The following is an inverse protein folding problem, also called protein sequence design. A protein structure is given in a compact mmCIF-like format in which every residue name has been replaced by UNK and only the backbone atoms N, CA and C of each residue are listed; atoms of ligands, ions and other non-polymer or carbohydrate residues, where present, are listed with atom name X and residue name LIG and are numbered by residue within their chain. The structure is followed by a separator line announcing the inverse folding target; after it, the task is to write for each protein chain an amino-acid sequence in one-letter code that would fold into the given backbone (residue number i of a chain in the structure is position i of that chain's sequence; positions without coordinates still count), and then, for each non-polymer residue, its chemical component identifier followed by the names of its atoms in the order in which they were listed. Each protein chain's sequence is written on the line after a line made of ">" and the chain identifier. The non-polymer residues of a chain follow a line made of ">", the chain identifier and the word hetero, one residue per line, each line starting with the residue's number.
data_IF_672069678022
#
_entry.id   IF_672069678022
#
_cell.length_a   1.000
_cell.length_b   1.000
_cell.length_c   1.000
_cell.angle_alpha   90.00
_cell.angle_beta   90.00
_cell.angle_gamma   90.00
#
_symmetry.space_group_name_H-M   'P 1'
#
loop_
_entity.id
_entity.type
_entity.pdbx_description
1 polymer ?
#
# COMPACT_ATOMS: atom_id res chain seq x y z
N UNK A 1 -37.91 64.64 16.20
CA UNK A 1 -38.22 64.14 17.62
C UNK A 1 -38.01 62.45 17.26
N UNK A 2 -36.52 61.95 17.07
CA UNK A 2 -35.88 61.40 18.22
C UNK A 2 -37.01 60.93 18.66
N UNK A 3 -35.91 58.96 18.33
CA UNK A 3 -34.50 58.48 18.47
C UNK A 3 -34.91 56.79 17.82
N UNK A 4 -33.92 56.59 17.46
CA UNK A 4 -32.80 55.17 17.33
C UNK A 4 -33.61 54.36 18.54
N UNK A 5 -33.61 52.88 18.31
CA UNK A 5 -33.72 52.29 19.30
C UNK A 5 -32.28 51.35 19.47
N UNK A 6 -31.20 51.81 20.40
CA UNK A 6 -29.96 51.09 20.44
C UNK A 6 -30.49 49.99 21.11
N UNK A 7 -29.83 48.26 20.90
CA UNK A 7 -29.35 47.75 21.36
C UNK A 7 -28.63 47.30 22.70
N UNK A 8 -29.00 47.42 23.96
CA UNK A 8 -27.81 47.20 24.73
C UNK A 8 -27.65 46.13 25.11
N UNK A 9 -26.32 45.64 25.39
CA UNK A 9 -26.08 44.15 26.42
C UNK A 9 -26.54 44.07 27.82
N UNK A 10 -26.65 42.95 27.98
CA UNK A 10 -27.09 42.24 29.61
C UNK A 10 -25.94 43.25 31.00
N UNK A 11 -25.11 43.94 30.08
CA UNK A 11 -24.05 45.04 31.32
C UNK A 11 -24.68 46.22 30.94
N UNK A 12 -25.56 46.42 29.77
CA UNK A 12 -25.67 48.10 29.60
C UNK A 12 -24.66 49.14 28.90
N UNK A 13 -23.84 48.29 28.21
CA UNK A 13 -23.08 49.06 27.50
C UNK A 13 -23.54 49.38 25.25
N UNK A 14 -23.36 50.24 24.95
CA UNK A 14 -23.59 49.92 23.64
C UNK A 14 -22.65 49.16 22.71
N UNK A 15 -23.17 48.07 21.85
CA UNK A 15 -22.87 46.95 21.35
C UNK A 15 -22.03 47.58 19.80
N UNK A 16 -20.64 47.61 19.74
CA UNK A 16 -20.03 47.86 18.97
C UNK A 16 -20.19 47.28 18.02
N UNK A 17 -20.19 47.34 16.90
CA UNK A 17 -20.20 46.89 15.89
C UNK A 17 -18.82 46.06 14.86
N UNK A 18 -18.79 45.07 14.29
CA UNK A 18 -17.67 44.72 13.60
C UNK A 18 -16.83 45.53 12.94
N UNK A 19 -15.52 45.72 12.99
CA UNK A 19 -14.53 46.04 12.51
C UNK A 19 -14.28 45.66 11.30
N UNK A 20 -14.63 46.69 9.81
CA UNK A 20 -14.64 46.26 8.74
C UNK A 20 -12.90 45.90 8.13
N UNK A 21 -11.93 45.62 9.02
CA UNK A 21 -10.75 45.51 8.45
C UNK A 21 -9.81 44.30 8.90
N UNK A 22 -10.63 43.02 9.10
CA UNK A 22 -9.74 42.05 9.29
C UNK A 22 -9.96 40.68 8.00
N UNK A 23 -8.57 41.12 7.91
CA UNK A 23 -8.30 40.32 6.17
C UNK A 23 -8.52 38.53 6.61
N UNK A 24 -9.59 38.25 5.76
CA UNK A 24 -9.68 36.75 5.97
C UNK A 24 -8.62 35.88 5.44
N UNK A 25 -8.17 34.94 6.06
CA UNK A 25 -7.29 33.66 5.70
C UNK A 25 -8.03 32.89 4.75
N UNK A 26 -7.95 32.15 3.44
CA UNK A 26 -8.22 31.41 2.47
C UNK A 26 -9.22 30.05 3.27
N UNK A 27 -9.90 29.66 2.70
CA UNK A 27 -10.56 28.28 2.13
C UNK A 27 -9.89 27.38 1.93
N UNK A 28 -9.85 26.50 2.83
CA UNK A 28 -9.04 25.05 2.83
C UNK A 28 -10.07 23.89 2.97
N UNK A 29 -10.59 23.23 2.09
CA UNK A 29 -11.14 22.39 2.34
C UNK A 29 -10.08 20.83 2.70
N UNK A 30 -10.04 20.50 3.69
CA UNK A 30 -9.36 19.05 4.31
C UNK A 30 -11.14 17.67 3.78
N UNK A 31 -9.95 17.66 3.22
CA UNK A 31 -10.66 16.25 2.37
C UNK A 31 -9.39 15.05 3.17
N UNK A 32 -10.05 13.72 3.61
CA UNK A 32 -9.22 13.09 4.25
C UNK A 32 -8.90 12.52 3.94
N UNK A 33 -7.31 12.10 4.07
CA UNK A 33 -5.52 11.27 3.84
C UNK A 33 -5.55 10.99 2.38
N UNK A 34 -4.42 12.26 2.17
CA UNK A 34 -3.40 11.99 1.56
C UNK A 34 -1.83 12.33 2.37
N UNK A 35 -2.25 10.85 3.31
CA UNK A 35 -0.66 10.82 3.85
C UNK A 35 0.66 10.39 2.76
N UNK A 36 0.84 11.16 1.91
CA UNK A 36 2.66 10.69 1.32
C UNK A 36 3.19 11.91 1.62
N UNK A 37 3.91 11.46 2.70
CA UNK A 37 4.89 12.38 3.23
C UNK A 37 6.05 11.89 1.92
N UNK A 38 6.73 12.46 0.94
CA UNK A 38 7.97 12.61 0.02
C UNK A 38 9.04 11.87 0.82
N UNK A 39 9.38 11.15 -0.05
CA UNK A 39 11.15 10.60 1.25
C UNK A 39 11.94 11.66 -0.02
N UNK A 40 12.62 12.39 1.22
CA UNK A 40 13.50 13.42 0.89
C UNK A 40 14.82 12.36 -0.01
N UNK A 41 15.42 12.74 -1.01
CA UNK A 41 16.51 11.79 -2.01
C UNK A 41 17.98 11.89 -0.66
N UNK A 42 17.71 10.56 0.04
CA UNK A 42 18.66 10.30 0.96
C UNK A 42 19.49 9.06 0.42
N UNK A 43 20.29 9.16 -0.65
CA UNK A 43 21.06 8.02 -1.25
C UNK A 43 22.18 7.53 -0.13
N UNK A 44 21.95 6.45 0.69
CA UNK A 44 23.33 5.41 1.24
C UNK A 44 23.08 4.27 1.40
N UNK A 45 24.30 4.01 0.36
CA UNK A 45 23.92 2.37 0.58
C UNK A 45 25.02 1.86 1.77
N UNK A 46 25.02 0.66 1.94
CA UNK A 46 26.21 0.58 3.18
C UNK A 46 27.34 0.05 2.26
N UNK A 47 28.87 0.50 2.50
CA UNK A 47 30.12 0.48 2.75
C UNK A 47 30.79 -0.22 1.21
N UNK A 48 31.41 0.12 0.96
CA UNK A 48 33.22 -0.38 0.25
C UNK A 48 33.63 1.08 -0.25
N UNK A 49 34.97 1.65 0.00
CA UNK A 49 36.22 2.20 -0.61
C UNK A 49 35.90 3.68 -1.11
N UNK A 50 36.01 4.34 -0.54
CA UNK A 50 37.66 5.13 -0.78
C UNK A 50 37.54 6.29 -1.58
N UNK A 51 38.00 7.14 -0.32
CA UNK A 51 38.84 8.46 -0.58
C UNK A 51 37.68 9.62 -0.79
N UNK A 52 38.54 10.77 -0.18
CA UNK A 52 40.05 11.61 0.34
C UNK A 52 39.50 12.71 1.11
N UNK A 53 40.44 13.17 1.96
CA UNK A 53 40.39 14.23 2.76
C UNK A 53 41.65 14.65 2.66
N UNK A 54 41.54 16.00 1.70
CA UNK A 54 42.96 17.03 1.66
C UNK A 54 42.68 17.57 2.98
N UNK A 55 43.76 17.53 3.34
CA UNK A 55 44.28 18.29 4.79
C UNK A 55 46.08 18.25 4.42
N UNK A 56 46.79 19.59 4.35
CA UNK A 56 47.82 20.34 4.39
C UNK A 56 48.67 20.09 5.97
N UNK A 57 50.20 20.18 5.84
CA UNK A 57 50.70 19.24 6.73
C UNK A 57 51.19 20.18 7.72
N UNK A 58 51.74 19.53 8.84
CA UNK A 58 52.55 20.45 9.87
C UNK A 58 54.01 19.27 10.28
N UNK A 59 54.99 20.38 9.82
CA UNK A 59 56.51 20.47 9.67
C UNK A 59 56.75 19.67 10.78
N UNK A 60 58.31 19.14 10.98
CA UNK A 60 59.12 19.26 11.64
C UNK A 60 59.47 17.66 12.75
N UNK A 61 60.57 17.22 12.72
CA UNK A 61 60.89 16.41 13.40
C UNK A 61 61.99 15.36 13.09
N UNK A 62 63.55 15.48 13.08
CA UNK A 62 64.13 14.26 12.81
C UNK A 62 64.49 13.37 13.58
N UNK A 63 64.28 11.86 13.02
CA UNK A 63 64.72 10.84 14.12
C UNK A 63 64.83 9.39 13.13
N UNK A 64 66.15 9.55 13.30
CA UNK A 64 67.15 8.18 12.16
C UNK A 64 67.15 7.11 12.37
N UNK A 65 67.75 6.21 11.46
CA UNK A 65 68.12 4.95 11.77
C UNK A 65 67.11 3.78 10.76
N UNK A 66 67.32 2.41 10.55
CA UNK A 66 68.83 2.06 10.06
C UNK A 66 68.66 1.42 8.59
N UNK A 67 69.85 1.81 8.17
CA UNK A 67 70.35 1.33 6.54
C UNK A 67 69.97 0.07 6.24
N UNK A 68 68.87 -1.20 5.97
CA UNK A 68 68.78 -2.08 4.96
C UNK A 68 69.60 -1.93 3.68
N UNK A 69 70.53 -3.23 3.75
CA UNK A 69 71.10 -3.68 2.36
C UNK A 69 70.33 -3.37 0.91
N UNK A 70 71.27 -3.01 0.44
CA UNK A 70 70.39 -3.21 -0.88
C UNK A 70 70.36 -4.68 -1.52
N UNK A 71 69.32 -5.57 -0.99
CA UNK A 71 69.30 -7.09 -1.77
C UNK A 71 69.59 -6.90 -3.52
N UNK A 72 70.16 -7.14 -4.12
CA UNK A 72 70.35 -7.82 -5.61
C UNK A 72 68.80 -8.32 -5.96
N UNK A 73 67.71 -7.19 -6.35
CA UNK A 73 66.94 -8.32 -7.03
C UNK A 73 67.47 -8.77 -8.44
N UNK A 74 67.25 -9.97 -8.42
CA UNK A 74 67.31 -10.53 -9.79
C UNK A 74 66.48 -9.50 -10.62
N UNK A 75 67.87 -9.00 -11.80
CA UNK A 75 66.73 -8.13 -12.93
C UNK A 75 66.05 -8.73 -13.34
N UNK A 76 64.71 -8.11 -13.30
CA UNK A 76 63.25 -8.64 -13.75
C UNK A 76 63.57 -8.39 -14.70
N UNK A 77 63.92 -9.45 -15.93
CA UNK A 77 64.64 -9.16 -17.25
C UNK A 77 63.00 -8.33 -18.09
N UNK A 78 63.75 -7.43 -18.69
CA UNK A 78 62.90 -6.37 -19.24
C UNK A 78 62.37 -7.45 -20.47
N UNK A 79 61.34 -7.75 -20.16
CA UNK A 79 60.33 -8.72 -21.22
C UNK A 79 59.78 -7.46 -21.80
N UNK A 80 60.43 -6.78 -22.88
CA UNK A 80 59.80 -6.19 -24.09
C UNK A 80 59.45 -7.00 -25.14
N UNK A 81 58.23 -7.56 -25.71
CA UNK A 81 57.95 -6.90 -26.82
C UNK A 81 56.37 -6.98 -27.04
N UNK A 82 56.01 -5.47 -27.41
CA UNK A 82 55.11 -5.14 -28.58
C UNK A 82 54.50 -6.73 -28.67
N UNK A 83 52.91 -7.08 -28.34
CA UNK A 83 52.40 -7.64 -28.59
C UNK A 83 50.80 -7.28 -28.16
N UNK A 84 50.16 -6.50 -28.62
CA UNK A 84 49.10 -5.92 -28.02
C UNK A 84 47.96 -6.96 -27.65
N UNK A 85 48.08 -7.17 -26.11
CA UNK A 85 46.59 -7.79 -25.94
C UNK A 85 45.02 -7.86 -26.29
N UNK A 86 45.36 -7.00 -27.53
CA UNK A 86 43.75 -6.64 -28.15
C UNK A 86 43.36 -7.23 -28.30
N UNK A 87 43.53 -8.32 -29.29
CA UNK A 87 42.84 -9.89 -30.33
C UNK A 87 42.12 -10.59 -28.63
N UNK A 88 42.84 -10.55 -28.05
CA UNK A 88 42.57 -11.59 -26.88
C UNK A 88 41.31 -10.62 -25.74
N UNK A 89 41.88 -9.74 -25.82
CA UNK A 89 40.47 -8.67 -24.95
C UNK A 89 39.06 -8.22 -25.79
N UNK A 90 39.51 -8.24 -27.45
CA UNK A 90 38.21 -8.39 -28.13
C UNK A 90 37.26 -9.72 -28.29
N UNK A 91 38.42 -10.61 -28.00
CA UNK A 91 37.65 -11.98 -27.99
C UNK A 91 36.80 -12.13 -26.23
N UNK A 92 37.79 -11.77 -25.67
CA UNK A 92 37.11 -11.57 -24.35
C UNK A 92 35.89 -10.71 -23.94
N UNK A 93 35.56 -9.70 -25.12
CA UNK A 93 34.84 -8.91 -25.15
C UNK A 93 33.59 -9.24 -25.66
N UNK A 94 34.03 -10.12 -27.10
CA UNK A 94 33.07 -10.85 -28.02
C UNK A 94 32.05 -11.57 -27.02
N UNK A 95 33.09 -12.77 -26.30
CA UNK A 95 32.41 -13.76 -25.73
C UNK A 95 31.57 -13.09 -24.66
N UNK A 96 31.57 -12.52 -23.87
CA UNK A 96 31.09 -11.35 -22.73
C UNK A 96 30.04 -11.56 -23.27
N UNK A 97 30.12 -10.31 -24.35
CA UNK A 97 28.43 -9.97 -25.09
C UNK A 97 27.55 -11.33 -25.02
N UNK A 98 28.12 -12.24 -25.96
CA UNK A 98 27.14 -13.21 -26.16
C UNK A 98 26.37 -14.20 -25.39
N UNK A 99 27.28 -14.04 -24.12
CA UNK A 99 26.93 -14.52 -22.88
C UNK A 99 25.67 -14.30 -22.29
N UNK A 100 26.14 -12.37 -22.26
CA UNK A 100 25.21 -11.69 -21.59
C UNK A 100 23.98 -11.38 -22.36
N UNK A 101 23.88 -11.43 -23.49
CA UNK A 101 22.97 -11.57 -24.63
C UNK A 101 21.88 -12.72 -24.76
N UNK A 102 22.70 -14.25 -24.72
CA UNK A 102 22.48 -15.16 -24.80
C UNK A 102 21.51 -15.53 -23.41
N UNK A 103 22.12 -14.99 -22.70
CA UNK A 103 21.43 -15.14 -21.29
C UNK A 103 20.05 -14.12 -21.25
N UNK A 104 20.12 -13.08 -21.39
CA UNK A 104 19.41 -12.58 -20.66
C UNK A 104 18.25 -12.64 -22.14
N UNK A 105 18.36 -13.01 -23.55
CA UNK A 105 17.16 -14.08 -24.22
C UNK A 105 16.64 -15.43 -23.84
N UNK A 106 17.35 -16.24 -22.83
CA UNK A 106 17.23 -17.40 -22.05
C UNK A 106 15.93 -16.83 -21.14
N UNK A 107 16.69 -15.52 -20.74
CA UNK A 107 15.35 -15.23 -19.79
C UNK A 107 14.40 -14.99 -19.43
N UNK A 108 14.11 -13.91 -21.01
CA UNK A 108 13.43 -13.71 -21.33
C UNK A 108 12.19 -14.70 -21.77
N UNK A 109 12.49 -15.64 -22.59
CA UNK A 109 11.66 -16.80 -23.25
C UNK A 109 11.52 -17.58 -21.23
N UNK A 110 11.97 -17.77 -20.56
CA UNK A 110 11.45 -18.51 -19.41
C UNK A 110 10.37 -17.66 -18.29
N UNK A 111 10.51 -16.31 -19.18
CA UNK A 111 9.09 -15.37 -18.38
C UNK A 111 8.00 -15.78 -18.69
N UNK A 112 7.67 -17.08 -18.66
CA UNK A 112 6.32 -17.47 -18.58
C UNK A 112 5.93 -17.06 -17.26
N UNK A 113 5.19 -15.98 -17.09
CA UNK A 113 4.20 -15.18 -15.82
C UNK A 113 4.29 -16.20 -14.77
N UNK A 114 4.41 -15.53 -13.58
CA UNK A 114 4.14 -16.40 -12.22
C UNK A 114 2.70 -16.99 -12.43
N UNK A 115 2.41 -18.45 -11.50
CA UNK A 115 1.64 -18.68 -11.30
C UNK A 115 0.34 -18.57 -10.18
N UNK A 116 -0.45 -17.33 -11.46
CA UNK A 116 -1.43 -16.98 -10.17
C UNK A 116 -2.37 -17.81 -9.28
N UNK A 117 -2.25 -18.89 -9.28
CA UNK A 117 -3.28 -20.21 -8.95
C UNK A 117 -4.73 -20.28 -8.97
N UNK A 118 -5.39 -19.49 -10.46
CA UNK A 118 -6.14 -19.31 -11.13
C UNK A 118 -7.00 -18.08 -10.94
N UNK A 119 -6.73 -17.37 -10.15
CA UNK A 119 -7.33 -16.11 -9.84
C UNK A 119 -6.78 -15.25 -11.05
N UNK A 120 -8.24 -14.41 -10.78
CA UNK A 120 -8.07 -13.60 -12.32
C UNK A 120 -8.30 -11.95 -11.58
N UNK A 121 -7.94 -10.98 -12.95
CA UNK A 121 -8.81 -9.50 -12.62
C UNK A 121 -9.82 -9.42 -12.59
N UNK A 122 -10.47 -8.91 -11.99
CA UNK A 122 -11.76 -8.16 -11.59
C UNK A 122 -12.17 -6.69 -12.19
N UNK A 123 -13.09 -6.50 -12.82
CA UNK A 123 -13.44 -4.84 -12.89
C UNK A 123 -14.66 -4.68 -12.13
N UNK A 124 -14.98 -5.50 -10.97
CA UNK A 124 -16.10 -5.28 -10.54
C UNK A 124 -16.25 -5.82 -8.96
N UNK A 125 -15.45 -5.76 -8.04
CA UNK A 125 -15.38 -6.19 -6.87
C UNK A 125 -16.46 -6.24 -6.20
N UNK A 126 -17.51 -5.18 -6.50
CA UNK A 126 -18.81 -5.73 -5.46
C UNK A 126 -19.73 -6.14 -5.76
N UNK A 127 -19.85 -6.24 -7.25
CA UNK A 127 -20.87 -7.28 -8.25
C UNK A 127 -20.24 -9.02 -7.84
N UNK A 128 -18.89 -9.02 -7.49
CA UNK A 128 -18.42 -10.12 -7.21
C UNK A 128 -18.40 -10.84 -6.13
N UNK A 129 -18.88 -10.03 -4.63
CA UNK A 129 -18.60 -10.39 -3.41
C UNK A 129 -20.30 -10.26 -2.57
N UNK A 130 -20.61 -10.98 -2.61
CA UNK A 130 -21.99 -11.00 -1.86
C UNK A 130 -22.32 -10.38 -0.80
N UNK A 131 -21.13 -11.05 0.16
CA UNK A 131 -21.27 -10.67 1.84
C UNK A 131 -22.29 -11.54 2.35
N UNK A 132 -22.93 -12.55 2.02
CA UNK A 132 -24.01 -12.93 2.54
C UNK A 132 -24.19 -13.51 3.99
N UNK A 133 -22.54 -14.12 4.42
CA UNK A 133 -22.67 -14.04 5.84
C UNK A 133 -22.56 -12.91 6.71
N UNK A 134 -21.83 -11.90 6.14
CA UNK A 134 -22.31 -10.66 6.73
C UNK A 134 -23.40 -10.24 6.53
N UNK A 135 -24.07 -9.98 5.26
CA UNK A 135 -25.51 -9.50 5.48
C UNK A 135 -26.44 -10.26 6.39
N UNK A 136 -26.43 -11.29 6.54
CA UNK A 136 -27.00 -12.33 8.03
C UNK A 136 -26.68 -11.65 9.09
N UNK A 137 -25.74 -11.32 9.39
CA UNK A 137 -25.17 -11.14 10.71
C UNK A 137 -25.74 -9.41 11.11
N UNK A 138 -25.26 -8.38 10.39
CA UNK A 138 -25.09 -7.01 10.41
C UNK A 138 -26.55 -6.65 9.56
N UNK A 139 -27.64 -7.49 8.87
CA UNK A 139 -28.84 -6.68 8.15
C UNK A 139 -28.61 -6.49 6.99
N UNK A 140 -29.02 -5.91 6.15
CA UNK A 140 -29.49 -5.88 4.58
C UNK A 140 -28.57 -5.01 4.16
N UNK A 141 -28.21 -5.36 2.85
CA UNK A 141 -26.52 -4.49 2.03
C UNK A 141 -27.51 -3.16 1.83
N UNK A 142 -26.66 -1.92 2.07
CA UNK A 142 -26.93 -0.82 1.29
C UNK A 142 -26.10 -0.37 -0.12
N UNK A 143 -26.03 1.09 0.05
CA UNK A 143 -25.49 1.05 -1.47
C UNK A 143 -24.18 1.01 -1.51
N UNK A 144 -23.29 0.53 -2.76
CA UNK A 144 -21.82 0.47 -2.80
C UNK A 144 -21.30 1.73 -2.57
N UNK A 145 -20.70 2.69 -1.62
CA UNK A 145 -19.84 3.81 -1.42
C UNK A 145 -18.97 3.69 -2.58
N UNK A 146 -17.84 2.67 -2.71
CA UNK A 146 -16.76 3.09 -3.85
C UNK A 146 -16.70 1.57 -4.90
N UNK A 147 -16.48 1.44 -5.98
CA UNK A 147 -16.04 0.40 -6.77
C UNK A 147 -15.11 0.52 -7.82
N UNK A 148 -14.05 0.49 -7.63
CA UNK A 148 -12.94 0.54 -8.59
C UNK A 148 -11.73 -0.31 -8.43
N UNK A 149 -11.20 -0.26 -10.13
CA UNK A 149 -10.32 -1.61 -10.25
C UNK A 149 -8.93 -0.32 -11.04
N UNK A 150 -8.01 -1.26 -11.01
CA UNK A 150 -6.59 -0.42 -11.80
C UNK A 150 -5.74 -1.78 -12.22
N UNK A 151 -5.85 -2.17 -13.57
CA UNK A 151 -5.14 -3.22 -14.09
C UNK A 151 -3.86 -2.47 -14.14
N UNK A 152 -2.67 -3.35 -14.19
CA UNK A 152 -1.24 -2.76 -13.91
C UNK A 152 -0.41 -4.10 -14.82
N UNK A 153 0.86 -4.58 -15.78
CA UNK A 153 1.57 -4.89 -16.09
C UNK A 153 1.95 -6.52 -14.63
N UNK A 154 1.86 -5.52 -13.90
CA UNK A 154 2.53 -5.77 -12.43
C UNK A 154 1.50 -6.58 -11.29
N UNK A 155 0.55 -5.85 -11.85
CA UNK A 155 -0.39 -5.72 -10.15
C UNK A 155 -1.64 -5.63 -10.95
N UNK A 156 -2.53 -5.91 -10.44
CA UNK A 156 -3.97 -5.80 -10.21
C UNK A 156 -4.89 -5.34 -9.14
N UNK A 157 -4.88 -4.63 -9.07
CA UNK A 157 -5.60 -4.10 -7.54
C UNK A 157 -7.74 -4.11 -7.93
N UNK A 158 -8.05 -4.07 -7.45
CA UNK A 158 -9.47 -3.93 -7.16
C UNK A 158 -10.03 -3.24 -5.49
N UNK A 159 -10.91 -2.25 -5.32
CA UNK A 159 -11.02 -2.18 -4.26
C UNK A 159 -13.31 -1.75 -4.33
N UNK A 160 -13.78 -2.56 -3.08
CA UNK A 160 -15.21 -2.09 -2.89
C UNK A 160 -15.64 -1.85 -1.51
N UNK A 161 -16.19 -0.96 -1.47
CA UNK A 161 -16.74 -0.57 -0.11
C UNK A 161 -18.10 -0.22 -0.72
N UNK A 162 -18.92 -0.87 0.50
CA UNK A 162 -20.51 -1.12 0.65
C UNK A 162 -20.91 -1.01 2.31
N UNK A 163 -21.87 -0.52 2.38
CA UNK A 163 -22.97 0.10 3.33
C UNK A 163 -23.80 -1.64 4.28
N UNK A 164 -23.70 -1.58 5.26
CA UNK A 164 -24.52 -2.94 5.79
C UNK A 164 -25.19 -2.31 7.39
N UNK A 165 -26.86 -2.91 7.28
CA UNK A 165 -27.41 -2.00 8.20
C UNK A 165 -28.37 -0.98 7.74
N UNK A 166 -28.98 -0.55 8.47
CA UNK A 166 -30.04 0.65 8.75
C UNK A 166 -29.75 1.31 9.63
N UNK A 167 -29.81 3.06 9.57
CA UNK A 167 -30.14 3.74 11.14
C UNK A 167 -30.59 3.09 12.00
N UNK A 168 -30.18 2.95 12.94
CA UNK A 168 -29.03 3.92 13.50
C UNK A 168 -27.64 3.41 13.77
N UNK A 169 -27.51 1.75 12.80
CA UNK A 169 -26.42 1.80 13.53
C UNK A 169 -25.84 1.02 11.72
N UNK A 170 -25.00 1.63 11.17
CA UNK A 170 -24.59 1.38 9.68
C UNK A 170 -22.96 0.59 9.70
N UNK A 171 -22.64 -0.04 9.38
CA UNK A 171 -21.17 -0.66 9.13
C UNK A 171 -20.87 -0.21 7.56
N UNK A 172 -19.71 -0.38 7.46
CA UNK A 172 -18.55 -0.01 6.37
C UNK A 172 -18.19 -0.98 6.39
N UNK A 173 -18.28 -1.90 5.08
CA UNK A 173 -17.89 -2.77 4.43
C UNK A 173 -16.77 -2.84 3.30
N UNK A 174 -15.64 -2.99 4.02
CA UNK A 174 -14.23 -2.81 2.73
C UNK A 174 -13.79 -3.93 2.35
N UNK A 175 -13.72 -4.08 0.80
CA UNK A 175 -12.72 -5.36 0.54
C UNK A 175 -11.81 -4.65 -0.88
N UNK A 176 -10.42 -5.49 -0.33
CA UNK A 176 -9.36 -5.18 -1.16
C UNK A 176 -8.79 -6.23 -1.79
N UNK A 177 -8.98 -6.27 -2.96
CA UNK A 177 -7.89 -7.26 -4.04
C UNK A 177 -7.13 -6.70 -4.48
N UNK A 178 -5.41 -7.94 -4.56
CA UNK A 178 -4.53 -7.27 -5.12
C UNK A 178 -3.99 -8.88 -5.35
N UNK A 179 -3.65 -8.64 -7.29
CA UNK A 179 -3.42 -9.81 -7.65
C UNK A 179 -1.78 -9.37 -8.84
N UNK A 180 -0.70 -10.14 -7.97
CA UNK A 180 0.69 -9.99 -7.91
C UNK A 180 0.98 -10.64 -9.15
N UNK A 181 1.13 -9.82 -10.46
CA UNK A 181 1.37 -10.52 -12.05
C UNK A 181 2.89 -11.01 -11.82
N UNK A 182 3.83 -10.22 -11.20
CA UNK A 182 5.57 -10.13 -11.48
C UNK A 182 6.01 -10.40 -10.54
N UNK A 183 5.80 -10.11 -8.88
CA UNK A 183 6.19 -10.31 -8.00
C UNK A 183 5.65 -11.04 -6.76
N UNK A 184 6.43 -11.99 -6.04
CA UNK A 184 5.71 -12.69 -4.80
C UNK A 184 5.60 -11.65 -3.61
N UNK A 185 4.23 -11.95 -3.03
CA UNK A 185 3.65 -10.43 -2.47
C UNK A 185 4.37 -10.64 -0.53
N UNK A 186 4.50 -12.46 -0.48
CA UNK A 186 4.53 -13.50 0.38
C UNK A 186 5.79 -12.82 1.43
N UNK A 187 6.57 -12.21 0.91
CA UNK A 187 7.50 -11.72 2.03
C UNK A 187 7.08 -10.22 2.95
N UNK A 188 6.26 -9.29 1.92
CA UNK A 188 5.91 -8.24 2.26
C UNK A 188 4.32 -8.74 3.45
N UNK A 189 3.93 -9.52 2.82
CA UNK A 189 2.44 -9.93 3.52
C UNK A 189 2.85 -10.58 4.97
N UNK A 190 4.24 -11.25 5.41
CA UNK A 190 4.88 -11.49 6.72
C UNK A 190 5.22 -10.66 7.48
N UNK A 191 6.06 -9.55 6.78
CA UNK A 191 6.21 -8.46 7.41
C UNK A 191 5.51 -7.43 7.77
N UNK A 192 4.14 -7.16 7.24
CA UNK A 192 3.01 -6.30 7.34
C UNK A 192 2.26 -6.38 8.52
N UNK A 193 1.69 -8.18 7.68
CA UNK A 193 0.48 -8.37 8.64
C UNK A 193 1.22 -9.14 10.25
N UNK A 194 2.03 -9.70 10.69
CA UNK A 194 2.66 -10.01 11.86
C UNK A 194 2.73 -8.52 12.61
N UNK A 195 2.97 -7.38 12.13
CA UNK A 195 3.03 -6.50 13.31
C UNK A 195 1.54 -5.64 13.21
N UNK A 196 1.35 -5.55 14.71
CA UNK A 196 0.13 -4.89 15.00
C UNK A 196 0.06 -3.67 14.81
N UNK A 197 -1.31 -3.31 13.58
CA UNK A 197 -1.32 -1.98 12.95
C UNK A 197 -1.20 -0.67 13.93
N UNK A 198 -1.93 -1.00 15.72
CA UNK A 198 -1.33 -0.38 16.23
C UNK A 198 0.20 -0.57 17.05
N UNK A 199 0.83 0.17 17.31
CA UNK A 199 2.00 0.02 18.41
C UNK A 199 1.35 -0.96 19.54
N UNK A 200 0.16 -0.52 20.06
CA UNK A 200 -0.24 -1.53 21.24
C UNK A 200 -1.61 -1.76 21.12
N UNK A 201 -2.03 -2.30 19.91
CA UNK A 201 -3.28 -3.25 19.79
C UNK A 201 -2.76 -4.62 19.97
N UNK A 202 -3.92 -5.38 19.89
CA UNK A 202 -3.43 -6.82 19.58
C UNK A 202 -2.97 -7.55 19.09
N UNK A 203 -2.14 -8.30 19.03
CA UNK A 203 -1.49 -9.11 17.92
C UNK A 203 -2.58 -9.80 17.09
N UNK A 204 -2.45 -9.76 15.77
CA UNK A 204 -3.54 -10.81 14.42
C UNK A 204 -3.48 -11.35 14.96
N UNK A 205 -4.57 -12.77 15.14
CA UNK A 205 -5.20 -14.07 15.29
C UNK A 205 -4.49 -14.90 14.10
N UNK A 206 -3.55 -15.69 13.67
CA UNK A 206 -3.68 -16.38 12.33
C UNK A 206 -4.94 -17.01 12.45
N UNK A 207 -5.85 -17.51 11.40
CA UNK A 207 -7.04 -18.09 10.33
C UNK A 207 -6.64 -19.53 9.79
N UNK A 208 -6.66 -20.79 10.46
CA UNK A 208 -6.02 -21.84 9.63
C UNK A 208 -7.17 -22.41 8.78
N UNK A 209 -6.93 -22.33 7.36
CA UNK A 209 -7.63 -23.00 6.73
C UNK A 209 -8.70 -21.93 5.77
N UNK A 210 -7.86 -20.95 5.41
CA UNK A 210 -8.10 -19.90 4.51
C UNK A 210 -6.99 -19.02 4.09
N UNK A 211 -6.56 -19.60 2.80
CA UNK A 211 -5.21 -19.35 2.02
C UNK A 211 -4.33 -19.61 2.41
N UNK A 212 -2.95 -19.86 1.91
CA UNK A 212 -1.69 -19.96 2.68
C UNK A 212 -1.65 -19.37 3.60
N UNK A 213 -1.94 -18.14 4.17
CA UNK A 213 -1.99 -17.66 4.95
C UNK A 213 -3.22 -16.12 5.85
N UNK A 214 -3.24 -16.24 6.86
CA UNK A 214 -4.73 -15.50 7.04
C UNK A 214 -4.37 -14.84 8.84
N UNK A 215 -4.46 -13.88 8.63
CA UNK A 215 -4.76 -13.08 9.87
C UNK A 215 -5.76 -11.94 9.92
N UNK A 216 -6.59 -12.32 11.58
CA UNK A 216 -7.72 -11.78 11.63
C UNK A 216 -7.38 -10.65 13.00
N UNK A 217 -7.54 -9.44 13.05
CA UNK A 217 -7.54 -8.44 13.85
C UNK A 217 -8.67 -7.64 14.32
N UNK A 218 -9.60 -7.15 15.55
CA UNK A 218 -10.14 -6.64 16.14
C UNK A 218 -10.13 -5.32 16.52
N UNK A 219 -10.76 -4.54 17.02
CA UNK A 219 -10.99 -3.76 17.89
C UNK A 219 -12.33 -3.13 18.38
N UNK A 220 -12.58 -2.06 18.79
CA UNK A 220 -14.14 -1.65 19.49
C UNK A 220 -14.88 -1.45 18.36
N UNK A 221 -14.24 -0.93 17.16
CA UNK A 221 -15.07 -0.50 16.18
C UNK A 221 -14.95 -1.04 14.71
N UNK A 222 -13.73 -1.48 14.55
CA UNK A 222 -13.55 -2.44 13.34
C UNK A 222 -12.51 -3.52 13.73
N UNK A 223 -13.04 -4.62 12.71
CA UNK A 223 -11.81 -5.81 12.21
C UNK A 223 -11.45 -5.63 11.00
N UNK A 224 -10.04 -6.63 10.87
CA UNK A 224 -9.70 -7.00 9.11
C UNK A 224 -9.42 -8.08 9.50
N UNK A 225 -9.66 -8.56 8.20
CA UNK A 225 -9.14 -10.00 8.07
C UNK A 225 -8.55 -10.10 6.57
N UNK A 226 -7.02 -10.50 6.35
CA UNK A 226 -5.95 -10.56 5.61
C UNK A 226 -5.78 -11.81 5.03
N UNK A 227 -5.39 -11.75 4.05
CA UNK A 227 -4.97 -13.13 2.97
C UNK A 227 -4.10 -13.26 2.19
N UNK A 228 -3.58 -14.00 2.30
CA UNK A 228 -2.42 -14.69 1.18
C UNK A 228 -2.98 -15.62 0.54
N UNK A 229 -2.62 -16.14 -1.11
CA UNK A 229 -2.85 -17.31 -1.31
C UNK A 229 -2.02 -16.88 -2.66
N UNK A 230 -0.94 -17.43 -2.92
CA UNK A 230 -0.33 -17.43 -3.77
C UNK A 230 0.15 -16.23 -4.09
N UNK A 231 0.05 -15.90 -5.32
CA UNK A 231 0.16 -14.14 -5.46
C UNK A 231 -0.99 -13.02 -5.37
N UNK A 232 -1.42 -13.37 -4.50
CA UNK A 232 -3.09 -12.92 -4.02
C UNK A 232 -3.20 -12.31 -3.01
N UNK A 233 -3.44 -10.66 -2.66
CA UNK A 233 -3.98 -10.50 -1.33
C UNK A 233 -4.98 -10.55 -1.47
N UNK A 234 -6.13 -10.93 0.01
CA UNK A 234 -6.94 -10.05 -0.04
C UNK A 234 -7.39 -9.73 1.38
N UNK A 235 -8.19 -8.27 1.19
CA UNK A 235 -8.42 -7.93 2.59
C UNK A 235 -9.88 -7.84 2.74
N UNK A 236 -10.49 -8.10 3.99
CA UNK A 236 -11.85 -7.84 4.37
C UNK A 236 -11.73 -7.00 5.82
N UNK A 237 -12.40 -5.94 5.56
CA UNK A 237 -12.71 -4.92 6.70
C UNK A 237 -13.88 -4.28 7.01
N UNK A 238 -14.38 -4.46 8.06
CA UNK A 238 -15.39 -4.40 8.87
C UNK A 238 -15.37 -2.66 9.90
N UNK A 239 -15.88 -1.79 9.45
CA UNK A 239 -16.23 -0.46 10.22
C UNK A 239 -17.60 0.06 10.82
N UNK A 240 -17.84 0.87 11.79
CA UNK A 240 -18.91 1.19 12.25
C UNK A 240 -18.93 2.76 11.19
N UNK A 241 -19.81 2.97 10.87
CA UNK A 241 -20.18 4.51 10.29
C UNK A 241 -20.35 5.22 10.94
N UNK A 242 -19.38 6.12 11.61
CA UNK A 242 -19.83 7.48 12.44
C UNK A 242 -20.57 8.60 11.81
N UNK A 243 -21.52 8.95 11.73
CA UNK A 243 -22.31 10.06 11.38
C UNK A 243 -21.83 11.32 12.50
N UNK A 244 -21.11 11.93 12.18
CA UNK A 244 -20.32 13.55 12.68
C UNK A 244 -21.40 14.31 11.78
N UNK A 245 -22.87 14.56 12.81
CA UNK A 245 -23.86 15.56 12.68
C UNK A 245 -22.53 17.19 13.19
N UNK A 246 -21.89 17.86 11.93
CA UNK A 246 -21.54 19.15 11.55
C UNK A 246 -22.05 19.85 12.03
N UNK A 247 -23.32 20.47 12.49
CA UNK A 247 -24.23 20.99 13.15
C UNK A 247 -24.08 21.29 14.53
N UNK A 248 -23.14 22.55 14.66
CA UNK A 248 -22.54 22.76 16.18
C UNK A 248 -23.83 23.12 17.37
N UNK A 249 -24.47 21.90 17.56
CA UNK A 249 -25.15 22.02 18.88
C UNK A 249 -24.50 20.75 19.53
N UNK A 250 -24.04 20.96 20.99
CA UNK A 250 -22.87 20.29 21.75
C UNK A 250 -23.34 18.76 22.11
N UNK A 251 -23.76 17.93 20.95
CA UNK A 251 -24.10 16.29 21.06
C UNK A 251 -22.85 15.80 22.38
N UNK A 252 -23.12 15.65 23.50
CA UNK A 252 -22.55 14.65 23.84
C UNK A 252 -21.78 13.61 23.70
N UNK A 253 -20.64 12.96 23.29
CA UNK A 253 -20.46 12.09 22.74
C UNK A 253 -21.02 10.77 23.34
N UNK A 254 -21.33 9.56 21.95
CA UNK A 254 -22.19 8.42 22.33
C UNK A 254 -21.49 7.78 23.78
N UNK A 255 -21.95 7.58 25.00
CA UNK A 255 -21.42 6.92 25.72
C UNK A 255 -20.54 5.60 25.07
N UNK A 256 -19.27 5.46 24.81
CA UNK A 256 -18.20 4.11 24.94
C UNK A 256 -19.24 3.11 24.76
N UNK A 257 -20.35 2.49 25.72
CA UNK A 257 -21.15 1.68 26.13
C UNK A 257 -22.23 1.03 24.89
N UNK A 258 -22.44 2.18 23.81
CA UNK A 258 -23.79 1.90 23.02
C UNK A 258 -22.83 1.42 21.92
N UNK A 259 -21.65 1.46 21.21
CA UNK A 259 -21.47 0.81 20.40
C UNK A 259 -21.35 -0.86 20.28
N UNK A 260 -22.29 -1.28 18.89
CA UNK A 260 -22.56 -2.63 18.82
C UNK A 260 -21.03 -3.17 19.22
N UNK A 261 -20.81 -3.87 19.95
CA UNK A 261 -19.10 -4.37 19.72
C UNK A 261 -19.13 -5.81 18.53
N UNK A 262 -17.90 -5.06 17.51
CA UNK A 262 -17.83 -6.43 16.45
C UNK A 262 -17.28 -7.63 17.06
N UNK A 263 -17.88 -8.06 18.22
CA UNK A 263 -17.87 -9.50 18.85
C UNK A 263 -18.60 -10.61 18.04
N UNK A 264 -17.86 -11.59 17.51
CA UNK A 264 -18.36 -12.49 16.40
C UNK A 264 -18.28 -12.08 15.25
N UNK A 265 -17.66 -10.95 14.67
CA UNK A 265 -17.83 -10.80 13.47
C UNK A 265 -16.54 -11.94 12.18
N UNK A 266 -15.69 -12.65 13.00
CA UNK A 266 -15.08 -13.60 12.40
C UNK A 266 -15.14 -14.35 11.96
N UNK A 267 -15.86 -14.62 12.45
CA UNK A 267 -16.76 -16.15 11.74
C UNK A 267 -17.52 -15.49 10.69
N UNK A 268 -18.47 -15.15 10.23
CA UNK A 268 -19.25 -14.63 9.13
C UNK A 268 -18.27 -13.76 7.99
N UNK A 269 -16.90 -12.94 9.16
CA UNK A 269 -15.56 -12.62 7.65
C UNK A 269 -15.52 -14.02 6.40
N UNK A 270 -14.63 -14.51 7.88
CA UNK A 270 -13.79 -15.70 7.23
C UNK A 270 -14.82 -16.72 6.10
N UNK A 271 -16.07 -16.54 6.19
CA UNK A 271 -17.31 -17.35 5.36
C UNK A 271 -17.07 -16.60 3.93
N UNK A 272 -17.03 -15.39 4.26
CA UNK A 272 -17.48 -14.62 2.95
C UNK A 272 -16.50 -14.52 2.19
N UNK A 273 -15.25 -14.44 2.84
CA UNK A 273 -13.65 -14.56 2.55
C UNK A 273 -13.35 -15.91 1.10
N UNK A 274 -13.95 -16.93 1.96
CA UNK A 274 -13.70 -17.99 1.18
C UNK A 274 -14.33 -18.41 -0.14
N UNK A 275 -15.83 -17.64 -0.44
CA UNK A 275 -16.88 -17.82 -1.31
C UNK A 275 -16.23 -16.17 -2.13
N UNK A 276 -15.55 -15.58 -1.82
CA UNK A 276 -15.80 -14.95 -2.43
C UNK A 276 -13.46 -14.63 -3.35
N UNK A 277 -13.02 -15.29 -2.47
CA UNK A 277 -11.41 -16.19 -3.02
C UNK A 277 -12.03 -17.51 -4.02
N UNK A 278 -13.15 -18.43 -3.84
CA UNK A 278 -13.31 -19.54 -4.94
C UNK A 278 -14.24 -18.91 -6.14
N UNK A 279 -15.10 -17.38 -5.81
CA UNK A 279 -15.46 -16.82 -7.48
C UNK A 279 -14.36 -16.13 -8.03
N UNK A 280 -12.81 -15.60 -7.89
CA UNK A 280 -12.50 -15.05 -8.11
C UNK A 280 -11.36 -16.10 -8.53
N UNK A 281 -11.51 -17.48 -8.32
CA UNK A 281 -10.85 -18.39 -8.93
C UNK A 281 -10.66 -18.98 -10.09
N UNK A 282 -12.22 -18.52 -10.49
CA UNK A 282 -12.06 -18.95 -12.21
C UNK A 282 -13.07 -19.64 -12.12
N UNK A 283 -14.60 -19.21 -11.72
CA UNK A 283 -15.66 -18.98 -12.70
C UNK A 283 -16.76 -17.92 -12.38
N UNK A 284 -16.64 -17.06 -13.19
CA UNK A 284 -17.70 -16.16 -13.49
C UNK A 284 -19.23 -17.05 -13.16
N UNK A 285 -20.19 -16.86 -12.00
CA UNK A 285 -21.59 -16.83 -11.54
C UNK A 285 -22.12 -17.23 -13.12
N UNK A 286 -22.75 -17.92 -13.56
CA UNK A 286 -23.13 -18.70 -14.90
C UNK A 286 -24.39 -17.67 -14.73
N UNK A 287 -24.76 -16.46 -15.61
CA UNK A 287 -25.43 -15.44 -15.37
C UNK A 287 -25.66 -14.23 -15.87
N UNK A 288 -24.57 -13.69 -16.04
CA UNK A 288 -24.19 -12.47 -16.65
C UNK A 288 -23.59 -12.79 -18.32
N UNK A 289 -24.72 -12.44 -18.97
CA UNK A 289 -24.61 -12.42 -20.94
C UNK A 289 -24.21 -11.24 -20.61
N UNK A 290 -22.75 -10.47 -21.32
CA UNK A 290 -22.93 -9.20 -21.90
C UNK A 290 -24.08 -9.31 -22.99
N UNK A 291 -24.81 -8.30 -22.54
CA UNK A 291 -25.92 -7.73 -24.01
C UNK A 291 -25.01 -7.79 -25.12
N UNK A 292 -25.34 -8.44 -26.33
CA UNK A 292 -24.77 -8.09 -27.54
C UNK A 292 -24.89 -7.16 -28.02
N UNK A 293 -23.92 -6.18 -28.49
CA UNK A 293 -24.22 -5.01 -29.21
C UNK A 293 -24.29 -5.13 -30.51
N UNK A 294 -25.59 -4.79 -31.36
CA UNK A 294 -25.56 -4.81 -32.30
C UNK A 294 -24.41 -4.08 -33.03
N UNK A 295 -24.04 -4.80 -34.33
CA UNK A 295 -23.10 -4.45 -35.15
C UNK A 295 -23.96 -3.47 -36.30
N UNK A 296 -23.64 -2.11 -36.64
CA UNK A 296 -24.53 -1.62 -38.04
C UNK A 296 -24.26 -1.85 -38.55
N UNK A 297 -25.22 -2.13 -39.60
CA UNK A 297 -24.99 -2.90 -41.20
C UNK A 297 -23.91 -1.50 -41.91
N UNK A 298 -23.19 -2.39 -42.92
CA UNK A 298 -22.97 -2.05 -44.00
C UNK A 298 -23.90 -1.96 -45.00
N UNK A 299 -24.07 -0.71 -45.44
CA UNK A 299 -24.56 -0.62 -46.32
C UNK A 299 -23.94 -0.11 -47.49
#
# INVERSE_FOLDING_TARGET
>A
MISDLELLDDDGEPVRGPDPGARAPGSGAAGPYTGASAPRAGAAGPYAGGGGGVGGPPSGGPGGGPRVPAGDAPAAGVRDPRGRPWPWALGGALVASVVWGGGLAVHQALDRGPDLGGYRATDGLCAEAPLSSLVAAYGKRGATTSDDSTRHPALDRAYCSVQLGEQPTTYEVTIRYELHRQVDPGAEFDAKERQSLLDEGPEPQPVVGLGEQAYFGDGASYADLVVLDGHTVLGLSVSLVHEYDLDGEDHESPDEQEVPALTDVKGPMVEDMRKLMEVLRGAPPEGIQPSSVPTPGAD
#
